data_IF_063648339506
#
_entry.id   IF_063648339506
#
_cell.length_a   1.000
_cell.length_b   1.000
_cell.length_c   1.000
_cell.angle_alpha   90.00
_cell.angle_beta   90.00
_cell.angle_gamma   90.00
#
_symmetry.space_group_name_H-M   'P 1'
#
loop_
_entity.id
_entity.type
_entity.pdbx_description
1 polymer ?
#
# COMPACT_ATOMS: atom_id res chain seq x y z
N UNK A 1 14.01 -11.99 14.41
CA UNK A 1 13.19 -12.81 14.73
C UNK A 1 11.74 -11.97 14.54
N UNK A 2 10.66 -12.44 14.20
CA UNK A 2 9.25 -12.17 14.08
C UNK A 2 9.01 -12.20 15.46
N UNK A 3 8.06 -11.38 15.50
CA UNK A 3 7.21 -11.03 17.26
C UNK A 3 5.85 -10.96 16.55
N UNK A 4 5.03 -12.34 17.04
CA UNK A 4 3.56 -11.73 16.55
C UNK A 4 3.02 -11.87 18.19
N UNK A 5 2.10 -10.89 17.97
CA UNK A 5 1.30 -11.17 19.51
C UNK A 5 0.00 -9.86 19.43
N UNK A 6 -1.25 -10.01 20.21
CA UNK A 6 -2.54 -9.21 19.85
C UNK A 6 -2.72 -8.09 21.62
N UNK A 7 -3.05 -7.25 20.98
CA UNK A 7 -3.57 -6.10 22.12
C UNK A 7 -4.90 -6.02 21.71
N UNK A 8 -5.68 -6.35 22.61
CA UNK A 8 -7.10 -6.10 22.50
C UNK A 8 -7.60 -6.55 21.61
N UNK A 9 -8.10 -5.79 20.25
CA UNK A 9 -8.67 -6.04 19.03
C UNK A 9 -7.24 -5.91 17.97
N UNK A 10 -5.99 -5.19 18.23
CA UNK A 10 -5.27 -5.40 17.10
C UNK A 10 -4.27 -6.28 17.11
N UNK A 11 -4.02 -6.73 16.00
CA UNK A 11 -2.58 -7.89 15.75
C UNK A 11 -1.94 -7.05 15.93
N UNK A 12 -0.35 -7.26 16.18
CA UNK A 12 1.09 -6.64 16.07
C UNK A 12 1.82 -7.53 15.67
N UNK A 13 2.76 -7.35 14.75
CA UNK A 13 3.60 -7.78 13.94
C UNK A 13 4.64 -7.60 14.02
N UNK A 14 5.94 -7.54 14.79
CA UNK A 14 7.00 -7.10 14.74
C UNK A 14 8.04 -8.05 13.91
N UNK A 15 8.76 -6.92 12.68
CA UNK A 15 10.39 -7.57 11.90
C UNK A 15 11.30 -6.94 12.81
N UNK A 16 12.50 -7.28 11.65
CA UNK A 16 13.47 -7.05 12.72
C UNK A 16 14.30 -5.48 11.66
N UNK A 17 13.58 -5.45 10.80
CA UNK A 17 14.25 -3.91 9.68
C UNK A 17 12.92 -3.48 9.06
N UNK A 18 13.06 -2.67 8.90
CA UNK A 18 12.09 -2.21 7.25
C UNK A 18 11.62 -2.67 6.45
N UNK A 19 12.75 -3.22 5.43
CA UNK A 19 12.80 -4.11 4.25
C UNK A 19 11.92 -5.62 4.89
N UNK A 20 11.85 -6.37 5.98
CA UNK A 20 11.37 -7.19 6.62
C UNK A 20 9.92 -7.01 6.85
N UNK A 21 9.69 -5.32 7.41
CA UNK A 21 8.34 -4.87 7.33
C UNK A 21 7.17 -4.66 5.92
N UNK A 22 8.16 -4.27 4.87
CA UNK A 22 7.81 -4.39 3.15
C UNK A 22 7.27 -5.22 2.93
N UNK A 23 7.99 -6.34 3.12
CA UNK A 23 7.89 -7.65 2.28
C UNK A 23 6.59 -8.28 3.28
N UNK A 24 6.43 -8.38 4.44
CA UNK A 24 5.73 -8.57 5.33
C UNK A 24 3.96 -7.99 4.75
N UNK A 25 4.40 -6.56 4.85
CA UNK A 25 3.13 -6.11 4.58
C UNK A 25 2.37 -6.38 3.24
N UNK A 26 3.52 -6.33 2.33
CA UNK A 26 2.84 -6.85 1.03
C UNK A 26 2.42 -7.97 0.70
N UNK A 27 2.87 -9.11 1.10
CA UNK A 27 1.85 -10.02 0.92
C UNK A 27 1.18 -10.42 1.90
N UNK A 28 0.49 -9.77 2.50
CA UNK A 28 -0.24 -9.53 3.58
C UNK A 28 -1.69 -9.00 2.98
N UNK A 29 -1.50 -7.87 2.41
CA UNK A 29 -1.97 -6.86 1.44
C UNK A 29 -2.89 -7.79 -0.05
N UNK A 30 -1.53 -8.58 -0.44
CA UNK A 30 -1.66 -9.44 -1.54
C UNK A 30 -2.56 -10.31 -1.21
N UNK A 31 -2.63 -10.97 -0.35
CA UNK A 31 -3.81 -12.12 0.59
C UNK A 31 -4.76 -11.86 0.10
N UNK A 32 -4.95 -10.47 0.96
CA UNK A 32 -6.60 -9.80 1.09
C UNK A 32 -6.90 -9.38 -0.02
N UNK A 33 -6.21 -8.99 -0.60
CA UNK A 33 -6.46 -8.88 -2.33
C UNK A 33 -7.31 -9.59 -2.81
N UNK A 34 -6.41 -10.74 -3.34
CA UNK A 34 -6.74 -12.28 -3.66
C UNK A 34 -8.14 -12.73 -3.05
N UNK A 35 -8.42 -12.50 -2.08
CA UNK A 35 -9.57 -13.36 -1.04
C UNK A 35 -11.00 -12.54 -1.34
N UNK A 36 -10.78 -11.01 -1.37
CA UNK A 36 -11.84 -10.35 -1.49
C UNK A 36 -12.31 -10.15 -3.17
N UNK A 37 -11.16 -10.83 -4.31
CA UNK A 37 -11.74 -10.64 -5.88
C UNK A 37 -11.79 -11.89 -5.78
N UNK A 38 -12.24 -12.89 -4.63
CA UNK A 38 -12.98 -14.22 -5.46
C UNK A 38 -14.82 -13.99 -4.74
N UNK A 39 -14.47 -13.40 -4.64
CA UNK A 39 -16.16 -12.61 -3.80
C UNK A 39 -17.06 -11.99 -4.83
N UNK A 40 -16.12 -10.48 -5.24
CA UNK A 40 -15.85 -9.18 -5.77
C UNK A 40 -15.12 -9.37 -6.88
N UNK A 41 -15.95 -8.34 -8.23
CA UNK A 41 -15.56 -8.36 -9.32
C UNK A 41 -14.50 -7.08 -9.16
N UNK A 42 -14.48 -6.03 -8.47
CA UNK A 42 -13.92 -5.32 -8.38
C UNK A 42 -13.82 -5.03 -6.67
N UNK A 43 -12.32 -3.74 -6.60
CA UNK A 43 -12.21 -3.27 -5.07
C UNK A 43 -11.82 -1.79 -5.11
N UNK A 44 -12.31 -1.14 -3.63
CA UNK A 44 -11.41 0.19 -3.86
C UNK A 44 -10.69 0.04 -2.86
N UNK A 45 -8.80 1.05 -2.91
CA UNK A 45 -8.44 1.07 -1.92
C UNK A 45 -8.00 2.27 -1.33
N UNK A 46 -7.41 2.90 -0.54
CA UNK A 46 -7.10 3.96 -0.18
C UNK A 46 -5.87 4.15 0.25
N UNK A 47 -4.42 4.53 -0.29
CA UNK A 47 -3.10 4.58 0.08
C UNK A 47 -2.79 5.48 0.49
N UNK A 48 -1.78 5.21 1.38
CA UNK A 48 -1.12 6.70 1.98
C UNK A 48 0.26 6.95 1.51
N UNK A 49 0.55 8.04 1.87
CA UNK A 49 1.50 8.44 1.33
C UNK A 49 3.02 9.27 2.51
N UNK A 50 3.64 8.50 2.60
CA UNK A 50 4.63 8.87 3.73
C UNK A 50 5.90 7.81 3.83
N UNK A 51 6.83 8.42 3.98
CA UNK A 51 8.38 7.30 3.91
C UNK A 51 8.55 6.48 4.57
N UNK A 52 7.17 5.76 5.71
CA UNK A 52 7.15 4.89 6.46
C UNK A 52 6.24 3.61 5.58
N UNK A 53 6.05 4.33 3.87
CA UNK A 53 5.48 3.38 3.01
C UNK A 53 6.55 2.76 2.27
N UNK A 54 7.74 3.19 1.94
CA UNK A 54 8.35 3.40 1.05
C UNK A 54 8.65 1.49 0.65
N UNK A 55 9.01 1.05 1.83
CA UNK A 55 9.23 -0.38 1.18
C UNK A 55 8.06 -1.20 1.20
N UNK A 56 7.28 -0.78 1.77
CA UNK A 56 6.05 -1.91 1.66
C UNK A 56 5.63 -1.60 -0.01
N UNK A 57 5.20 -0.44 -0.37
CA UNK A 57 4.98 0.26 -1.74
C UNK A 57 6.25 -0.35 -2.74
N UNK A 58 7.09 -0.45 -2.61
CA UNK A 58 8.17 -0.99 -3.71
C UNK A 58 7.63 -2.52 -3.69
N UNK A 59 7.65 -3.22 -2.30
CA UNK A 59 6.88 -5.45 -2.69
C UNK A 59 6.09 -4.84 -3.43
N UNK A 60 4.57 -4.11 -3.09
CA UNK A 60 3.39 -4.32 -3.31
C UNK A 60 3.27 -4.24 -4.59
N UNK A 61 4.26 -3.69 -5.35
CA UNK A 61 4.17 -3.91 -7.36
C UNK A 61 4.69 -4.54 -7.96
N UNK A 62 5.29 -5.29 -6.78
CA UNK A 62 5.73 -6.79 -7.74
C UNK A 62 5.19 -7.99 -7.18
N UNK A 63 4.15 -7.45 -6.61
CA UNK A 63 2.68 -8.76 -6.43
C UNK A 63 2.16 -9.11 -7.49
N UNK A 64 1.48 -10.61 -7.41
CA UNK A 64 0.95 -10.82 -8.40
C UNK A 64 -0.78 -10.91 -8.50
N UNK A 65 -0.79 -9.56 -8.42
CA UNK A 65 -2.26 -9.16 -8.09
C UNK A 65 -3.16 -8.30 -9.95
N UNK A 66 -3.86 -8.56 -9.71
CA UNK A 66 -5.14 -8.36 -11.08
C UNK A 66 -5.33 -6.48 -10.68
N UNK A 67 -4.57 -5.67 -10.87
CA UNK A 67 -4.61 -4.25 -10.38
C UNK A 67 -5.61 -3.59 -11.23
N UNK A 68 -5.81 -4.07 -12.59
CA UNK A 68 -7.03 -3.51 -13.01
C UNK A 68 -8.50 -3.68 -12.63
N UNK A 69 -8.68 -4.71 -11.77
CA UNK A 69 -10.29 -4.72 -10.50
C UNK A 69 -9.87 -4.10 -9.59
N UNK A 70 -8.65 -2.73 -9.27
CA UNK A 70 -8.33 -2.02 -8.13
C UNK A 70 -8.72 -0.51 -8.30
N UNK A 71 -10.03 0.42 -7.78
CA UNK A 71 -9.72 1.46 -8.21
C UNK A 71 -9.35 1.80 -6.97
N UNK A 72 -8.11 2.97 -6.91
CA UNK A 72 -7.12 3.19 -6.08
C UNK A 72 -7.30 4.41 -5.67
N UNK A 73 -7.50 5.08 -4.49
CA UNK A 73 -7.62 6.42 -3.99
C UNK A 73 -6.21 6.79 -3.01
N UNK A 74 -6.10 8.22 -2.84
CA UNK A 74 -5.12 8.45 -2.03
C UNK A 74 -6.26 9.12 -1.02
N UNK A 75 -5.63 9.71 0.64
CA UNK A 75 -6.16 9.78 1.71
C UNK A 75 -6.71 11.26 1.66
N UNK A 76 -5.90 12.18 1.52
CA UNK A 76 -5.09 13.45 1.55
C UNK A 76 -4.65 14.08 0.45
N UNK A 77 -4.23 15.55 0.76
CA UNK A 77 -3.55 16.38 -0.03
C UNK A 77 -3.26 17.54 0.51
N UNK A 78 -2.03 18.34 0.07
CA UNK A 78 -1.65 19.85 0.62
C UNK A 78 -2.24 20.63 -0.31
N UNK A 79 -3.42 21.91 0.30
CA UNK A 79 -3.33 23.07 -0.07
C UNK A 79 -3.12 24.60 -0.41
N UNK A 80 -2.67 24.79 -1.71
CA UNK A 80 -1.92 25.73 -2.29
C UNK A 80 -0.44 25.25 -2.78
N UNK A 81 0.04 24.20 -2.86
CA UNK A 81 1.06 23.83 -3.87
C UNK A 81 1.05 23.89 -5.04
N UNK A 82 1.74 24.14 -6.49
CA UNK A 82 1.36 23.55 -7.57
C UNK A 82 1.12 22.53 -8.01
N UNK A 83 0.64 22.02 -8.79
CA UNK A 83 0.18 20.44 -9.12
C UNK A 83 1.25 19.81 -9.65
N UNK A 84 2.34 20.30 -9.75
CA UNK A 84 3.95 19.26 -9.69
C UNK A 84 4.87 19.14 -8.32
N UNK A 85 4.51 20.06 -7.41
CA UNK A 85 5.08 20.21 -6.54
C UNK A 85 5.54 18.35 -5.19
N UNK A 86 7.02 18.60 -5.16
CA UNK A 86 7.26 17.18 -4.92
C UNK A 86 6.99 16.76 -3.48
N UNK A 87 6.24 17.60 -2.52
CA UNK A 87 5.77 17.34 -1.54
C UNK A 87 3.82 17.00 -1.33
N UNK A 88 3.85 16.82 -2.85
CA UNK A 88 1.90 16.50 -2.76
C UNK A 88 2.05 14.91 -2.85
N UNK A 89 1.30 14.29 -2.16
CA UNK A 89 0.48 13.18 -1.72
C UNK A 89 0.25 12.24 -2.88
N UNK A 90 -0.78 12.96 -3.99
CA UNK A 90 -0.60 12.52 -5.12
C UNK A 90 0.82 12.31 -6.24
N UNK A 91 1.85 13.39 -6.33
CA UNK A 91 2.84 13.01 -6.64
C UNK A 91 3.81 11.58 -5.98
N UNK A 92 3.91 11.63 -4.76
CA UNK A 92 4.40 10.57 -3.91
C UNK A 92 4.16 9.33 -4.44
N UNK A 93 2.54 9.07 -4.77
CA UNK A 93 2.04 7.47 -5.17
C UNK A 93 2.33 7.99 -6.47
N UNK A 94 2.24 8.48 -7.10
CA UNK A 94 2.14 8.22 -8.78
C UNK A 94 3.78 7.79 -9.18
N UNK A 95 4.66 8.45 -8.40
CA UNK A 95 5.86 7.90 -8.50
C UNK A 95 6.32 6.34 -7.78
N UNK A 96 5.51 6.29 -7.26
CA UNK A 96 5.81 4.89 -6.15
C UNK A 96 4.81 3.90 -6.62
N UNK A 97 3.23 4.21 -7.26
CA UNK A 97 2.40 2.48 -7.50
C UNK A 97 1.36 3.59 -8.59
N UNK A 98 1.24 4.32 -8.50
CA UNK A 98 -0.46 4.34 -9.30
C UNK A 98 0.46 5.00 -10.67
N UNK A 99 2.08 5.24 -11.50
CA UNK A 99 2.53 5.24 -12.58
C UNK A 99 3.38 3.70 -13.10
N UNK A 100 2.72 2.25 -11.82
CA UNK A 100 3.77 1.50 -11.69
C UNK A 100 2.86 0.17 -12.37
N UNK A 101 1.68 0.30 -12.04
CA UNK A 101 0.85 -0.89 -12.24
C UNK A 101 -0.56 -0.51 -13.06
N UNK A 102 -0.94 -1.30 -13.80
CA UNK A 102 -2.44 -0.44 -14.34
C UNK A 102 -3.91 -0.79 -13.56
N UNK A 103 -4.03 0.28 -12.58
CA UNK A 103 -5.33 0.64 -12.55
C UNK A 103 -6.43 0.93 -13.64
#
# INVERSE_FOLDING_TARGET
MVKNFKKDKLEIEINSNREEIGISSADYVETIIKNILKEKNDIRIVFAAAPSQNEFLKYLISKNIDWSKITAFHMDEYIGLANNHDQLFSKYLDDRIFSKVPF
#
